data_IF_087740584470
#
_entry.id   IF_087740584470
#
_cell.length_a   1.000
_cell.length_b   1.000
_cell.length_c   1.000
_cell.angle_alpha   90.00
_cell.angle_beta   90.00
_cell.angle_gamma   90.00
#
_symmetry.space_group_name_H-M   'P 1'
#
loop_
_entity.id
_entity.type
_entity.pdbx_description
1 polymer ?
#
# COMPACT_ATOMS: atom_id res chain seq x y z
N UNK A 1 9.51 -4.38 -13.36
CA UNK A 1 9.81 -5.96 -13.50
C UNK A 1 10.02 -6.13 -12.33
N UNK A 2 8.65 -6.97 -11.62
CA UNK A 2 8.74 -7.80 -10.49
C UNK A 2 7.61 -9.06 -10.25
N UNK A 3 6.91 -8.91 -11.21
CA UNK A 3 6.27 -10.29 -11.18
C UNK A 3 6.60 -12.06 -11.29
N UNK A 4 7.60 -11.18 -12.55
CA UNK A 4 8.27 -13.07 -12.75
C UNK A 4 9.70 -13.08 -12.22
N UNK A 5 10.07 -12.35 -11.24
CA UNK A 5 10.49 -12.41 -10.37
C UNK A 5 10.35 -13.28 -9.05
N UNK A 6 9.40 -12.30 -8.68
CA UNK A 6 8.80 -13.17 -7.62
C UNK A 6 7.85 -14.42 -8.17
N UNK A 7 7.87 -14.88 -9.26
CA UNK A 7 7.17 -16.37 -9.71
C UNK A 7 8.48 -17.14 -9.48
N UNK A 8 9.75 -16.61 -10.24
CA UNK A 8 11.00 -17.39 -9.96
C UNK A 8 11.21 -17.48 -8.60
N UNK A 9 11.55 -16.45 -7.47
CA UNK A 9 11.97 -17.10 -5.90
C UNK A 9 11.31 -18.03 -5.78
N UNK A 10 9.71 -17.87 -6.02
CA UNK A 10 8.42 -19.02 -4.62
C UNK A 10 9.04 -20.62 -5.81
N UNK A 11 10.07 -20.52 -6.98
CA UNK A 11 10.35 -21.80 -7.24
C UNK A 11 11.13 -22.74 -6.09
N UNK A 12 12.13 -21.72 -5.62
CA UNK A 12 12.68 -21.86 -4.47
C UNK A 12 11.86 -23.10 -3.21
N UNK A 13 11.20 -23.09 -3.18
CA UNK A 13 9.89 -23.74 -1.95
C UNK A 13 9.66 -25.06 -2.68
N UNK A 14 9.32 -25.79 -1.75
CA UNK A 14 8.64 -27.07 -2.00
C UNK A 14 7.31 -26.63 -2.83
N UNK A 15 6.89 -28.02 -3.51
CA UNK A 15 5.24 -27.89 -4.08
C UNK A 15 3.93 -27.18 -2.63
N UNK A 16 3.94 -27.89 -1.34
CA UNK A 16 3.19 -27.54 -0.62
C UNK A 16 3.68 -25.43 0.01
N UNK A 17 4.62 -25.48 0.59
CA UNK A 17 4.69 -24.27 0.63
C UNK A 17 4.36 -23.28 -0.46
N UNK A 18 5.07 -23.62 -1.33
CA UNK A 18 4.81 -22.77 -2.78
C UNK A 18 3.51 -22.24 -3.17
N UNK A 19 2.80 -23.44 -3.00
CA UNK A 19 1.06 -23.22 -2.93
C UNK A 19 0.62 -22.37 -2.08
N UNK A 20 1.31 -22.59 -0.91
CA UNK A 20 0.54 -21.48 0.32
C UNK A 20 1.30 -19.86 0.42
N UNK A 21 2.03 -19.40 -0.31
CA UNK A 21 2.68 -18.77 -0.70
C UNK A 21 2.10 -17.54 -1.52
N UNK A 22 1.55 -18.61 -2.57
CA UNK A 22 0.99 -18.30 -3.83
C UNK A 22 0.12 -17.90 -3.96
N UNK A 23 -0.91 -18.57 -3.16
CA UNK A 23 -2.20 -17.95 -2.92
C UNK A 23 -2.19 -16.58 -1.86
N UNK A 24 -1.82 -16.75 -0.92
CA UNK A 24 -1.31 -15.65 0.01
C UNK A 24 -0.70 -14.17 -1.10
N UNK A 25 -0.18 -14.37 -1.65
CA UNK A 25 0.43 -13.30 -3.06
C UNK A 25 -0.86 -13.26 -3.49
N UNK A 26 -1.79 -13.93 -4.20
CA UNK A 26 -3.07 -13.50 -4.69
C UNK A 26 -4.04 -12.92 -3.99
N UNK A 27 -4.11 -13.39 -2.55
CA UNK A 27 -4.86 -12.78 -1.85
C UNK A 27 -4.69 -11.30 -1.29
N UNK A 28 -3.39 -10.97 -1.34
CA UNK A 28 -2.64 -9.77 -1.19
C UNK A 28 -3.54 -8.70 -2.78
N UNK A 29 -2.54 -9.31 -3.63
CA UNK A 29 -3.25 -8.75 -4.97
C UNK A 29 -4.94 -8.56 -4.90
N UNK A 30 -5.74 -9.33 -3.96
CA UNK A 30 -6.89 -8.91 -4.76
C UNK A 30 -7.51 -7.53 -3.62
N UNK A 31 -6.66 -7.84 -2.20
CA UNK A 31 -6.82 -6.86 -1.05
C UNK A 31 -6.06 -5.13 -1.71
N UNK A 32 -4.99 -5.60 -2.38
CA UNK A 32 -4.35 -4.46 -2.94
C UNK A 32 -4.38 -4.36 -4.14
N UNK A 33 -5.49 -3.77 -4.77
CA UNK A 33 -5.10 -4.03 -6.71
C UNK A 33 -4.37 -2.66 -7.78
N UNK A 34 -4.22 -1.98 -6.58
CA UNK A 34 -3.38 -0.81 -7.33
C UNK A 34 -1.61 -0.85 -6.87
N UNK A 35 -1.31 -2.15 -6.13
CA UNK A 35 0.01 -2.38 -5.66
C UNK A 35 0.66 -3.15 -6.99
N UNK A 36 2.03 -2.14 -6.69
CA UNK A 36 2.78 -3.09 -7.73
C UNK A 36 3.60 -4.35 -6.71
N UNK A 37 3.99 -5.07 -7.33
CA UNK A 37 5.16 -6.18 -6.60
C UNK A 37 6.11 -6.00 -6.93
N UNK A 38 6.96 -5.96 -6.56
CA UNK A 38 8.75 -5.34 -6.13
C UNK A 38 9.32 -6.68 -5.02
N UNK A 39 10.49 -6.54 -5.78
CA UNK A 39 12.02 -6.86 -4.48
C UNK A 39 12.69 -6.12 -3.71
N UNK A 40 12.46 -5.90 -2.26
CA UNK A 40 12.80 -5.30 -1.38
C UNK A 40 13.66 -5.76 -0.41
N UNK A 41 14.64 -5.68 -0.25
CA UNK A 41 15.95 -6.71 0.93
C UNK A 41 16.20 -8.27 0.31
N UNK A 42 15.78 -8.40 -1.28
CA UNK A 42 15.49 -9.80 -1.05
C UNK A 42 14.10 -10.22 -0.92
N UNK A 43 13.28 -9.42 -0.31
CA UNK A 43 11.74 -10.26 0.30
C UNK A 43 10.64 -9.86 -1.19
N UNK A 44 9.91 -10.52 -1.58
CA UNK A 44 8.77 -10.03 -2.50
C UNK A 44 7.68 -9.11 -1.76
N UNK A 45 7.46 -8.19 -2.00
CA UNK A 45 6.93 -7.08 -1.26
C UNK A 45 6.01 -6.22 -2.40
N UNK A 46 4.88 -5.42 -1.86
CA UNK A 46 3.78 -4.98 -2.70
C UNK A 46 4.05 -3.44 -1.78
N UNK A 47 4.17 -2.60 -2.79
CA UNK A 47 4.10 -1.54 -2.91
C UNK A 47 3.54 -0.41 -3.43
N UNK A 48 2.43 0.51 -3.33
CA UNK A 48 1.98 1.40 -3.83
C UNK A 48 2.29 2.87 -3.76
N UNK A 49 2.59 3.30 -4.87
CA UNK A 49 3.49 4.92 -4.74
C UNK A 49 4.81 4.88 -5.20
N UNK A 50 5.60 3.78 -4.76
CA UNK A 50 7.04 2.99 -4.46
C UNK A 50 6.91 3.60 -3.00
N UNK A 51 5.85 3.45 -2.06
CA UNK A 51 5.53 3.10 -0.44
C UNK A 51 5.51 1.27 -0.45
N UNK A 52 6.14 0.70 0.02
CA UNK A 52 6.14 -0.17 0.73
C UNK A 52 4.99 -0.94 1.42
N UNK A 53 3.96 -1.15 1.64
CA UNK A 53 2.69 -2.02 2.32
C UNK A 53 3.36 -2.90 3.20
N UNK A 54 3.42 -4.12 2.61
CA UNK A 54 3.69 -5.51 2.92
C UNK A 54 4.46 -6.10 2.31
N UNK A 55 5.46 -7.37 2.62
CA UNK A 55 6.14 -8.22 2.11
C UNK A 55 5.94 -9.68 2.73
N UNK A 56 6.39 -10.81 1.54
CA UNK A 56 6.14 -11.91 2.48
C UNK A 56 6.65 -12.70 2.22
N UNK A 57 7.65 -13.76 2.47
CA UNK A 57 8.63 -14.97 2.02
C UNK A 57 8.54 -16.41 2.77
N UNK A 58 8.81 -17.50 2.28
CA UNK A 58 9.05 -18.41 2.68
C UNK A 58 10.43 -19.18 3.92
N UNK A 59 10.78 -19.75 4.40
CA UNK A 59 11.29 -19.99 5.06
C UNK A 59 11.89 -21.42 5.24
N UNK A 60 12.55 -22.33 5.80
CA UNK A 60 12.39 -23.95 6.36
C UNK A 60 11.32 -24.17 7.29
N UNK A 61 11.35 -23.73 8.49
CA UNK A 61 9.97 -23.86 9.14
C UNK A 61 9.10 -23.07 9.65
N UNK A 62 8.69 -22.14 8.40
CA UNK A 62 7.68 -21.50 8.59
C UNK A 62 7.16 -20.59 7.25
N UNK A 63 6.69 -19.70 7.53
CA UNK A 63 6.34 -18.77 6.66
C UNK A 63 6.28 -17.59 6.92
N UNK A 64 6.66 -16.00 6.41
CA UNK A 64 6.61 -14.89 7.34
C UNK A 64 5.68 -13.86 6.38
N UNK A 65 4.57 -13.10 6.91
CA UNK A 65 4.59 -11.85 6.41
C UNK A 65 4.65 -10.60 7.22
N UNK A 66 5.19 -9.78 6.70
CA UNK A 66 6.27 -8.70 6.86
C UNK A 66 5.35 -7.49 6.73
N UNK A 67 5.07 -6.80 7.80
CA UNK A 67 3.96 -5.61 7.36
C UNK A 67 4.92 -4.51 7.52
N UNK A 68 6.34 -4.38 7.60
CA UNK A 68 7.40 -3.36 7.35
C UNK A 68 7.00 -2.34 8.75
N UNK A 69 6.45 -2.24 9.75
CA UNK A 69 6.46 -1.50 11.07
C UNK A 69 6.67 -1.92 12.11
N UNK A 70 7.49 -1.75 12.86
CA UNK A 70 7.70 -2.01 14.34
C UNK A 70 6.74 -2.51 15.19
N UNK A 71 5.20 -1.59 14.96
CA UNK A 71 4.19 -1.49 15.72
C UNK A 71 2.73 -2.42 15.01
N UNK A 72 2.51 -2.60 14.13
CA UNK A 72 1.37 -3.06 13.39
C UNK A 72 0.91 -4.38 14.31
N UNK A 73 1.98 -5.37 14.66
CA UNK A 73 1.77 -6.32 15.67
C UNK A 73 0.59 -5.90 16.86
N UNK A 74 0.98 -4.83 16.99
CA UNK A 74 0.60 -4.17 18.54
C UNK A 74 -0.91 -3.54 18.65
N UNK A 75 -1.51 -3.65 17.41
CA UNK A 75 -2.82 -2.85 17.16
C UNK A 75 -3.55 -4.25 16.88
N UNK A 76 -3.13 -5.49 16.91
CA UNK A 76 -3.62 -6.95 16.12
C UNK A 76 -3.50 -7.52 17.39
N UNK A 77 -3.27 -7.46 18.59
CA UNK A 77 -2.68 -8.37 19.87
C UNK A 77 -3.20 -9.66 20.23
N UNK A 78 -4.65 -9.66 20.07
CA UNK A 78 -5.67 -10.68 20.11
C UNK A 78 -5.77 -11.52 19.29
N UNK A 79 -5.80 -11.03 17.79
CA UNK A 79 -5.69 -11.78 16.58
C UNK A 79 -4.50 -12.56 16.62
N UNK A 80 -3.84 -12.07 16.48
CA UNK A 80 -1.98 -12.61 16.81
C UNK A 80 -1.35 -13.41 17.87
N UNK A 81 -2.24 -13.35 19.13
CA UNK A 81 -2.05 -14.27 20.35
C UNK A 81 -1.45 -15.88 19.82
N UNK A 82 -1.99 -16.35 18.52
CA UNK A 82 -1.55 -17.77 18.23
C UNK A 82 -0.33 -17.99 17.63
N UNK A 83 0.13 -16.84 17.07
CA UNK A 83 0.95 -16.78 16.24
C UNK A 83 2.35 -16.50 16.52
N UNK A 84 3.35 -17.10 16.49
CA UNK A 84 4.99 -16.64 16.14
C UNK A 84 5.16 -14.92 15.77
N UNK A 85 5.52 -14.36 16.43
CA UNK A 85 5.72 -12.85 15.92
C UNK A 85 7.19 -12.30 16.40
N UNK A 86 7.90 -11.45 15.50
CA UNK A 86 9.15 -10.67 15.56
C UNK A 86 8.70 -9.27 15.90
N UNK A 87 9.24 -8.36 15.85
CA UNK A 87 8.96 -7.09 15.73
C UNK A 87 8.57 -6.51 14.49
N UNK A 88 8.95 -7.00 13.56
CA UNK A 88 9.22 -7.13 12.00
C UNK A 88 8.08 -7.72 11.34
N UNK A 89 7.67 -9.17 11.66
CA UNK A 89 7.34 -10.28 11.05
C UNK A 89 5.85 -10.88 11.71
N UNK A 90 5.68 -11.63 11.03
CA UNK A 90 4.29 -13.04 11.79
C UNK A 90 4.26 -14.04 10.90
N UNK A 91 4.95 -15.28 11.97
CA UNK A 91 4.95 -16.39 11.45
C UNK A 91 3.80 -16.93 11.18
N UNK A 92 3.33 -17.70 10.35
CA UNK A 92 2.66 -18.82 10.48
C UNK A 92 3.35 -20.56 9.13
N UNK A 93 2.39 -21.08 9.69
CA UNK A 93 2.23 -22.33 9.25
C UNK A 93 3.37 -22.72 7.58
N UNK A 94 3.63 -23.95 7.36
CA UNK A 94 4.44 -23.73 5.61
C UNK A 94 3.32 -24.11 4.86
N UNK A 95 2.10 -25.07 5.48
CA UNK A 95 1.53 -25.59 4.53
C UNK A 95 -0.42 -25.48 5.19
N UNK A 96 -0.36 -24.23 6.29
CA UNK A 96 -1.60 -23.95 5.91
C UNK A 96 -1.89 -22.21 5.58
N UNK A 97 -2.76 -21.93 4.94
CA UNK A 97 -3.25 -20.75 4.51
C UNK A 97 -3.42 -19.53 5.40
N UNK A 98 -2.41 -18.38 5.22
CA UNK A 98 -2.75 -17.05 6.10
C UNK A 98 -4.55 -16.77 6.41
N UNK A 99 -5.04 -16.33 7.52
CA UNK A 99 -6.23 -16.40 7.53
C UNK A 99 -6.84 -14.61 6.64
N UNK A 100 -7.82 -14.93 5.68
CA UNK A 100 -7.79 -13.86 4.60
C UNK A 100 -8.39 -12.42 5.53
N UNK A 101 -9.14 -12.70 6.70
CA UNK A 101 -9.94 -12.25 7.26
C UNK A 101 -8.81 -11.25 8.55
N UNK A 102 -7.96 -11.89 9.20
CA UNK A 102 -6.38 -11.13 9.84
C UNK A 102 -5.63 -11.02 8.67
N UNK A 103 -5.50 -11.24 7.48
CA UNK A 103 -4.16 -10.37 6.44
C UNK A 103 -5.36 -8.86 6.04
N UNK A 104 -6.75 -8.52 6.09
CA UNK A 104 -7.48 -7.47 5.84
C UNK A 104 -6.99 -6.80 6.88
N UNK A 105 -7.28 -6.99 7.98
CA UNK A 105 -6.88 -6.55 9.39
C UNK A 105 -5.64 -6.17 9.19
N UNK A 106 -4.36 -6.81 9.20
CA UNK A 106 -3.16 -6.57 8.60
C UNK A 106 -2.72 -5.03 7.79
N UNK A 107 -3.55 -4.93 6.83
CA UNK A 107 -3.60 -4.47 5.58
C UNK A 107 -4.52 -2.87 6.35
N UNK A 108 -5.23 -3.17 6.30
CA UNK A 108 -6.27 -2.13 6.83
C UNK A 108 -4.92 -1.32 7.95
N UNK A 109 -4.58 -1.91 9.03
CA UNK A 109 -3.82 -0.93 10.10
C UNK A 109 -2.45 -0.19 9.18
N UNK A 110 -1.80 -0.91 8.47
CA UNK A 110 -0.73 -0.69 7.85
C UNK A 110 -1.12 0.55 6.71
N UNK A 111 -2.00 0.39 5.79
CA UNK A 111 -1.77 1.48 5.80
C UNK A 111 -2.47 2.92 6.71
N UNK A 112 -3.57 2.70 7.58
CA UNK A 112 -3.41 3.76 8.56
C UNK A 112 -2.19 4.14 8.88
N UNK A 113 -1.32 3.67 9.63
CA UNK A 113 0.12 4.15 9.79
C UNK A 113 0.93 4.66 8.45
N UNK A 114 0.72 4.41 7.52
CA UNK A 114 1.27 5.10 6.42
C UNK A 114 0.79 6.70 6.13
N UNK A 115 -0.54 6.62 6.08
CA UNK A 115 -1.54 7.70 5.91
C UNK A 115 -0.35 8.59 7.11
N UNK A 116 -0.94 8.20 8.38
CA UNK A 116 -0.30 9.19 9.69
C UNK A 116 1.19 9.35 9.36
N UNK A 117 2.40 8.64 8.17
CA UNK A 117 3.19 9.25 7.91
C UNK A 117 3.59 10.50 7.21
N UNK A 118 2.72 10.78 6.52
CA UNK A 118 2.39 11.57 5.74
C UNK A 118 2.22 13.13 6.13
N UNK A 119 2.19 13.98 5.97
CA UNK A 119 3.41 14.70 5.12
C UNK A 119 4.92 13.67 5.27
N UNK A 120 5.48 13.74 4.75
CA UNK A 120 7.39 13.07 4.87
C UNK A 120 8.13 14.70 5.18
N UNK A 121 9.17 14.15 5.42
CA UNK A 121 10.07 15.07 6.30
C UNK A 121 10.62 16.41 4.58
N UNK A 122 10.36 15.63 3.82
CA UNK A 122 10.49 16.75 2.60
C UNK A 122 9.42 17.35 1.70
N UNK A 123 8.18 17.40 3.01
CA UNK A 123 6.55 17.67 2.01
C UNK A 123 6.01 17.17 1.31
N UNK A 124 6.41 15.80 0.88
CA UNK A 124 5.69 15.35 0.29
C UNK A 124 4.42 14.44 0.74
N UNK A 125 3.15 14.53 -0.03
CA UNK A 125 2.33 13.70 0.63
C UNK A 125 1.02 13.33 -0.31
N UNK A 126 1.46 11.93 0.34
CA UNK A 126 0.18 11.12 0.42
C UNK A 126 -0.61 10.14 1.24
N UNK A 127 -1.76 10.29 0.41
CA UNK A 127 -2.90 9.50 1.58
C UNK A 127 -3.70 8.26 0.54
N UNK A 128 -4.03 7.61 0.94
CA UNK A 128 -4.26 6.40 0.99
C UNK A 128 -6.06 5.56 1.43
N UNK A 129 -6.69 5.33 0.78
CA UNK A 129 -8.13 4.60 1.26
C UNK A 129 -7.64 3.34 1.86
N UNK A 130 -8.61 2.89 2.63
CA UNK A 130 -8.26 1.26 3.40
C UNK A 130 -8.25 0.32 2.83
N UNK A 131 -8.10 0.30 1.23
CA UNK A 131 -7.89 -0.63 0.56
C UNK A 131 -6.68 -0.57 -0.34
N UNK A 132 -6.12 0.61 0.12
CA UNK A 132 -4.62 0.89 -0.24
C UNK A 132 -4.47 1.51 -1.77
N UNK A 133 -5.68 2.10 -2.18
CA UNK A 133 -6.26 3.11 -3.41
C UNK A 133 -5.70 4.31 -3.12
N UNK A 134 -4.62 4.54 -4.04
CA UNK A 134 -4.48 6.46 -3.50
C UNK A 134 -5.68 7.34 -3.14
N UNK A 135 -5.81 8.08 -2.62
CA UNK A 135 -6.56 9.00 -2.55
C UNK A 135 -6.55 10.31 -3.17
N UNK A 136 -4.59 10.80 -2.33
CA UNK A 136 -4.57 11.94 -2.92
C UNK A 136 -3.13 12.10 -2.70
N UNK A 137 -2.74 13.09 -3.65
CA UNK A 137 -0.91 13.13 -3.59
C UNK A 137 -0.47 14.34 -4.30
N UNK A 138 0.10 14.94 -3.36
CA UNK A 138 0.87 16.23 -3.90
C UNK A 138 2.38 16.65 -2.89
N UNK A 139 2.43 17.96 -2.56
CA UNK A 139 3.29 18.38 -1.52
C UNK A 139 2.56 19.44 -0.69
N UNK A 140 3.26 19.59 0.49
CA UNK A 140 2.96 20.64 1.45
C UNK A 140 4.58 21.20 2.29
N UNK A 141 3.90 22.69 1.90
CA UNK A 141 4.64 23.71 2.42
C UNK A 141 4.47 24.69 3.45
N UNK A 142 5.20 24.54 4.31
CA UNK A 142 4.63 25.15 5.79
C UNK A 142 3.15 25.28 6.20
N UNK A 143 3.15 23.93 5.98
CA UNK A 143 1.39 22.87 7.02
C UNK A 143 0.37 23.23 5.68
N UNK A 144 0.46 24.29 4.69
CA UNK A 144 -0.20 24.40 3.53
C UNK A 144 -0.16 23.92 2.27
N UNK A 145 -1.01 23.63 1.20
CA UNK A 145 -0.70 22.81 0.24
C UNK A 145 0.07 23.54 -0.86
N UNK A 146 0.66 22.72 -1.64
CA UNK A 146 1.56 23.79 -2.46
C UNK A 146 1.79 22.86 -3.83
N UNK A 147 2.07 23.21 -4.74
CA UNK A 147 2.58 22.78 -6.29
C UNK A 147 1.30 21.59 -6.85
N UNK A 148 1.45 20.98 -7.54
CA UNK A 148 0.49 20.10 -8.12
C UNK A 148 0.24 19.27 -7.35
N UNK A 149 -1.75 18.94 -7.16
CA UNK A 149 -1.85 17.87 -6.42
C UNK A 149 -2.96 17.33 -7.55
N UNK A 150 -3.12 15.85 -6.80
CA UNK A 150 -4.06 15.31 -7.58
C UNK A 150 -5.02 14.74 -6.21
N UNK A 151 -6.23 14.16 -6.69
CA UNK A 151 -7.43 13.38 -5.87
C UNK A 151 -7.83 12.00 -6.51
N UNK A 152 -8.29 11.30 -6.37
CA UNK A 152 -8.45 9.86 -6.94
C UNK A 152 -9.69 9.37 -5.99
N UNK A 153 -10.92 8.37 -6.65
CA UNK A 153 -11.65 8.24 -5.98
C UNK A 153 -11.11 6.57 -5.87
N UNK A 154 -12.21 5.61 -4.66
CA UNK A 154 -11.97 4.67 -4.22
C UNK A 154 -11.57 3.39 -5.19
N UNK A 155 -12.01 4.15 -6.64
CA UNK A 155 -11.80 2.42 -7.57
C UNK A 155 -10.74 3.60 -8.50
N UNK A 156 -9.78 3.89 -8.37
CA UNK A 156 -8.78 4.82 -8.37
C UNK A 156 -8.83 5.99 -9.44
N UNK A 157 -9.94 6.01 -10.38
CA UNK A 157 -10.39 7.19 -11.10
C UNK A 157 -9.75 8.56 -10.34
N UNK A 158 -9.30 9.11 -11.59
CA UNK A 158 -8.90 10.78 -11.28
C UNK A 158 -10.30 11.40 -10.86
N UNK A 159 -10.10 12.16 -9.61
CA UNK A 159 -11.01 12.94 -9.34
C UNK A 159 -11.25 14.21 -9.77
N UNK A 160 -9.65 14.82 -8.96
CA UNK A 160 -9.53 16.58 -9.43
C UNK A 160 -7.89 16.24 -9.19
N UNK A 161 -7.61 17.40 -10.28
CA UNK A 161 -6.26 18.03 -10.05
C UNK A 161 -5.93 19.79 -9.98
N UNK A 162 -4.97 20.13 -9.92
CA UNK A 162 -4.66 21.34 -9.96
C UNK A 162 -3.20 21.87 -9.04
N UNK A 163 -3.51 23.40 -9.23
CA UNK A 163 -2.11 23.81 -8.27
C UNK A 163 -2.60 24.55 -7.43
N UNK A 164 -1.68 24.53 -6.25
CA UNK A 164 -1.78 25.31 -5.07
C UNK A 164 -0.47 26.21 -4.94
N UNK A 165 -0.84 27.72 -4.39
CA UNK A 165 0.06 28.80 -4.19
C UNK A 165 -0.29 29.10 -2.81
N UNK A 166 0.98 29.00 -1.97
CA UNK A 166 0.68 29.07 -0.39
C UNK A 166 -0.64 28.51 0.31
N UNK A 167 -1.38 27.20 -0.43
CA UNK A 167 -2.66 27.02 -0.01
C UNK A 167 -3.96 27.52 -0.41
N UNK A 168 -3.69 28.37 -1.20
CA UNK A 168 -4.82 29.10 -2.65
C UNK A 168 -4.61 28.32 -4.13
N UNK A 169 -5.52 28.01 -4.50
CA UNK A 169 -5.95 27.31 -6.02
C UNK A 169 -5.98 28.28 -6.77
N UNK A 170 -4.62 27.87 -7.63
CA UNK A 170 -4.03 28.49 -8.61
C UNK A 170 -3.87 27.93 -10.30
N UNK A 171 -3.61 28.57 -11.12
CA UNK A 171 -4.11 28.15 -12.62
C UNK A 171 -5.01 27.18 -12.93
N UNK A 172 -5.00 26.51 -13.71
CA UNK A 172 -5.86 25.58 -14.41
C UNK A 172 -6.59 24.31 -13.16
N UNK A 173 -7.50 24.16 -13.18
CA UNK A 173 -8.13 23.13 -12.30
C UNK A 173 -8.92 22.10 -13.06
N UNK A 174 -8.99 21.06 -13.07
CA UNK A 174 -9.66 19.58 -13.80
C UNK A 174 -9.95 19.22 -12.78
N UNK A 175 -11.60 18.46 -12.96
CA UNK A 175 -12.05 18.01 -12.36
C UNK A 175 -12.61 16.85 -13.74
N UNK A 176 -12.85 15.38 -13.03
CA UNK A 176 -13.20 14.39 -13.70
C UNK A 176 -14.00 13.65 -13.61
N UNK A 177 -15.29 13.28 -14.55
CA UNK A 177 -16.32 12.44 -14.68
C UNK A 177 -16.07 11.11 -13.57
N UNK A 178 -16.88 10.25 -13.87
CA UNK A 178 -16.21 8.79 -13.51
C UNK A 178 -15.95 7.67 -13.64
N UNK A 179 -15.60 8.56 -15.24
CA UNK A 179 -14.78 7.03 -16.06
C UNK A 179 -13.42 7.77 -16.30
N UNK A 180 -13.08 8.87 -15.46
CA UNK A 180 -11.96 9.82 -15.61
C UNK A 180 -11.53 10.58 -16.71
N UNK A 181 -12.68 10.79 -17.19
CA UNK A 181 -12.78 12.30 -18.57
C UNK A 181 -12.60 13.49 -17.55
N UNK A 182 -12.15 14.58 -18.40
CA UNK A 182 -12.11 15.87 -18.10
C UNK A 182 -13.82 16.17 -18.08
N UNK A 183 -14.28 16.68 -16.63
CA UNK A 183 -15.20 17.26 -16.82
C UNK A 183 -15.69 18.56 -17.16
N UNK A 184 -14.67 19.46 -16.26
CA UNK A 184 -15.08 20.30 -16.21
C UNK A 184 -13.48 21.42 -15.28
N UNK A 185 -13.35 22.05 -16.50
CA UNK A 185 -11.97 22.96 -16.01
C UNK A 185 -12.30 24.45 -15.60
N UNK A 186 -11.71 24.88 -14.61
CA UNK A 186 -12.00 26.08 -13.94
C UNK A 186 -10.58 26.85 -13.73
N UNK A 187 -9.82 28.17 -14.00
CA UNK A 187 -8.98 28.38 -13.90
C UNK A 187 -8.99 29.75 -12.76
N UNK A 188 -8.12 29.80 -12.27
CA UNK A 188 -7.46 30.52 -11.02
C UNK A 188 -7.06 31.44 -11.50
N UNK A 189 -6.98 32.79 -10.27
CA UNK A 189 -5.63 33.68 -10.75
C UNK A 189 -4.48 32.88 -9.60
N UNK A 190 -3.49 33.66 -10.55
CA UNK A 190 -1.97 32.70 -9.92
C UNK A 190 -1.33 34.26 -9.48
#
# INVERSE_FOLDING_TARGET
MSKAQITAHLKKFDKAQRDILSQLRKEILEELPTAKEIIKYGIPTFAIEAVPILGFDGYKAHNSLFPYSGSTNKYLEKELAKYVQTKGSIHFALDKPFPRALLKKIIKVRITQINASYPNKGGEYLEFYGNGVLKAKGKMKQGKLHGYWEWFRKDGTKLRSGTFAAGEQSGLWTTYDQSGKAYKKTNFPS
#
